data_IF_662317820429
#
_entry.id   IF_662317820429
#
_cell.length_a   1.000
_cell.length_b   1.000
_cell.length_c   1.000
_cell.angle_alpha   90.00
_cell.angle_beta   90.00
_cell.angle_gamma   90.00
#
_symmetry.space_group_name_H-M   'P 1'
#
loop_
_entity.id
_entity.type
_entity.pdbx_description
1 polymer ?
#
# COMPACT_ATOMS: atom_id res chain seq x y z
N UNK A 1 -46.15 -19.02 62.93
CA UNK A 1 -44.85 -18.41 62.19
C UNK A 1 -45.65 -19.73 61.05
N UNK A 2 -46.04 -18.94 60.09
CA UNK A 2 -45.98 -19.99 58.38
C UNK A 2 -45.86 -18.79 57.49
N UNK A 3 -46.11 -19.51 56.11
CA UNK A 3 -45.14 -18.11 54.45
C UNK A 3 -46.77 -17.59 54.02
N UNK A 4 -46.42 -16.46 53.61
CA UNK A 4 -47.25 -15.16 52.54
C UNK A 4 -48.59 -16.14 51.61
N UNK A 5 -48.68 -15.30 50.84
CA UNK A 5 -48.23 -14.25 49.80
C UNK A 5 -49.28 -13.47 49.49
N UNK A 6 -48.38 -12.26 48.29
CA UNK A 6 -49.52 -11.16 47.19
C UNK A 6 -49.50 -10.02 47.57
N UNK A 7 -49.76 -8.52 46.58
CA UNK A 7 -50.05 -8.53 45.12
C UNK A 7 -49.79 -7.85 44.96
N UNK A 8 -49.51 -7.28 43.01
CA UNK A 8 -48.84 -6.44 42.30
C UNK A 8 -49.63 -5.29 42.14
N UNK A 9 -49.27 -4.29 42.39
CA UNK A 9 -50.27 -3.48 41.08
C UNK A 9 -48.87 -2.15 40.49
N UNK A 10 -49.02 -2.53 39.12
CA UNK A 10 -49.63 -1.48 38.02
C UNK A 10 -49.13 -0.47 38.01
N UNK A 11 -48.08 0.54 37.34
CA UNK A 11 -48.29 1.90 36.94
C UNK A 11 -48.61 1.79 35.41
N UNK A 12 -49.40 2.90 35.09
CA UNK A 12 -50.11 2.63 33.58
C UNK A 12 -48.98 3.80 33.12
N UNK A 13 -48.76 3.43 31.65
CA UNK A 13 -48.40 4.06 30.57
C UNK A 13 -49.77 5.37 29.93
N UNK A 14 -49.14 6.23 29.65
CA UNK A 14 -50.08 7.12 28.91
C UNK A 14 -49.38 8.24 28.43
N UNK A 15 -48.79 8.32 27.69
CA UNK A 15 -48.98 9.89 26.58
C UNK A 15 -47.93 10.09 25.80
N UNK A 16 -47.93 9.23 24.14
CA UNK A 16 -46.84 9.14 23.04
C UNK A 16 -47.00 11.09 22.92
N UNK A 17 -46.07 11.20 22.81
CA UNK A 17 -45.74 13.15 21.93
C UNK A 17 -44.92 12.55 21.04
N UNK A 18 -45.73 13.02 19.72
CA UNK A 18 -45.73 12.55 18.02
C UNK A 18 -44.59 13.19 17.66
N UNK A 19 -43.36 12.49 17.65
CA UNK A 19 -42.17 12.55 16.84
C UNK A 19 -42.61 12.96 15.47
N UNK A 20 -42.06 14.09 15.08
CA UNK A 20 -42.17 14.45 13.72
C UNK A 20 -40.97 13.90 12.67
N UNK A 21 -41.47 12.86 12.31
CA UNK A 21 -40.79 11.87 11.26
C UNK A 21 -39.92 12.99 10.00
N UNK A 22 -38.58 12.83 9.90
CA UNK A 22 -37.45 14.04 9.57
C UNK A 22 -37.50 12.47 8.24
N UNK A 23 -37.95 13.70 6.89
CA UNK A 23 -37.69 12.84 5.55
C UNK A 23 -36.66 13.01 5.19
N UNK A 24 -35.71 12.07 5.53
CA UNK A 24 -33.99 12.01 4.64
C UNK A 24 -34.13 12.33 2.94
N UNK A 25 -33.48 13.04 2.63
CA UNK A 25 -33.73 12.91 1.01
C UNK A 25 -33.58 12.00 0.38
N UNK A 26 -33.85 11.27 -0.42
CA UNK A 26 -33.37 10.06 -1.32
C UNK A 26 -32.13 10.20 -2.25
N UNK A 27 -31.37 10.37 -1.97
CA UNK A 27 -29.98 10.83 -2.88
C UNK A 27 -29.07 10.65 -2.49
N UNK A 28 -28.53 9.25 -2.70
CA UNK A 28 -27.40 8.94 -3.42
C UNK A 28 -27.74 7.23 -3.45
N UNK A 29 -27.64 6.53 -4.24
CA UNK A 29 -27.30 5.35 -4.63
C UNK A 29 -26.06 5.19 -4.95
N UNK A 30 -25.61 4.64 -3.73
CA UNK A 30 -23.94 4.61 -4.08
C UNK A 30 -23.98 3.18 -5.37
N UNK A 31 -23.30 4.17 -6.53
CA UNK A 31 -22.90 3.19 -7.53
C UNK A 31 -21.53 2.10 -7.17
N UNK A 32 -21.70 1.20 -6.57
CA UNK A 32 -20.68 0.15 -6.35
C UNK A 32 -20.06 -0.06 -7.34
N UNK A 33 -19.00 0.19 -7.98
CA UNK A 33 -17.86 -0.17 -9.16
C UNK A 33 -18.06 -1.97 -9.23
N UNK A 34 -18.03 -2.71 -9.46
CA UNK A 34 -17.75 -4.26 -9.42
C UNK A 34 -15.97 -4.07 -9.40
N UNK A 35 -15.83 -4.38 -8.21
CA UNK A 35 -13.97 -4.65 -8.20
C UNK A 35 -13.75 -6.13 -8.85
N UNK A 36 -13.09 -6.45 -9.81
CA UNK A 36 -11.86 -7.61 -10.09
C UNK A 36 -11.37 -8.11 -9.14
N UNK A 37 -11.91 -9.36 -9.01
CA UNK A 37 -11.11 -9.97 -7.72
C UNK A 37 -10.19 -11.10 -8.15
N UNK A 38 -8.89 -11.14 -8.11
CA UNK A 38 -7.61 -11.85 -8.72
C UNK A 38 -7.53 -12.99 -7.63
N UNK A 39 -7.44 -14.22 -7.91
CA UNK A 39 -6.93 -15.04 -6.85
C UNK A 39 -5.77 -15.60 -7.48
N UNK A 40 -4.57 -15.48 -6.65
CA UNK A 40 -3.26 -16.04 -6.97
C UNK A 40 -3.18 -17.90 -7.21
N UNK A 41 -3.92 -18.39 -7.59
CA UNK A 41 -4.04 -19.90 -7.81
C UNK A 41 -2.79 -20.38 -7.99
N UNK A 42 -2.21 -19.49 -9.77
CA UNK A 42 -1.35 -20.14 -10.68
C UNK A 42 0.26 -19.37 -10.56
N UNK A 43 0.24 -18.75 -9.35
CA UNK A 43 1.35 -17.53 -9.00
C UNK A 43 1.08 -16.34 -10.74
N UNK A 44 0.20 -16.54 -11.25
CA UNK A 44 0.38 -15.35 -12.42
C UNK A 44 -0.01 -13.96 -12.01
N UNK A 45 -0.67 -13.81 -11.18
CA UNK A 45 -0.99 -12.74 -9.81
C UNK A 45 0.30 -12.03 -9.21
N UNK A 46 1.26 -13.10 -8.82
CA UNK A 46 2.09 -12.31 -8.41
C UNK A 46 3.46 -11.56 -9.19
N UNK A 47 3.65 -12.32 -10.63
CA UNK A 47 4.50 -11.84 -10.91
C UNK A 47 4.00 -10.99 -12.46
N UNK A 48 2.60 -10.02 -12.54
CA UNK A 48 2.26 -9.17 -13.01
C UNK A 48 2.54 -8.16 -12.30
N UNK A 49 2.16 -8.28 -10.98
CA UNK A 49 2.51 -7.41 -9.91
C UNK A 49 4.39 -7.13 -9.59
N UNK A 50 5.19 -8.26 -10.20
CA UNK A 50 6.56 -7.91 -9.41
C UNK A 50 6.83 -7.27 -10.95
N UNK A 51 6.53 -7.86 -12.39
CA UNK A 51 6.37 -7.08 -13.69
C UNK A 51 6.57 -5.56 -13.58
N UNK A 52 5.14 -4.85 -12.77
CA UNK A 52 5.19 -3.59 -12.39
C UNK A 52 6.48 -2.62 -11.53
N UNK A 53 6.47 -3.04 -10.50
CA UNK A 53 7.75 -2.67 -10.15
C UNK A 53 8.92 -3.14 -10.29
N UNK A 54 9.31 -3.93 -11.33
CA UNK A 54 10.32 -4.33 -12.16
C UNK A 54 10.34 -3.30 -13.03
N UNK A 55 9.67 -2.64 -13.69
CA UNK A 55 9.60 -1.53 -14.58
C UNK A 55 9.77 -0.27 -14.19
N UNK A 56 9.09 0.26 -12.57
CA UNK A 56 9.69 1.20 -12.28
C UNK A 56 11.03 1.18 -11.69
N UNK A 57 11.61 -0.04 -11.41
CA UNK A 57 12.91 -0.34 -10.48
C UNK A 57 13.58 -0.16 -11.37
N UNK A 58 13.74 -0.29 -12.59
CA UNK A 58 14.90 -0.20 -13.52
C UNK A 58 14.81 1.45 -14.45
N UNK A 59 13.66 1.91 -14.43
CA UNK A 59 13.53 3.31 -14.72
C UNK A 59 14.06 4.07 -13.61
N UNK A 60 13.82 4.13 -12.22
CA UNK A 60 14.40 4.91 -11.28
C UNK A 60 16.61 4.28 -11.81
N UNK A 61 16.68 3.09 -11.89
CA UNK A 61 17.64 2.35 -11.54
C UNK A 61 18.85 3.47 -12.24
N UNK A 62 18.21 3.99 -13.80
CA UNK A 62 19.02 4.83 -14.68
C UNK A 62 19.40 6.14 -14.02
N UNK A 63 18.33 6.76 -12.72
CA UNK A 63 18.52 7.91 -12.50
C UNK A 63 19.76 8.18 -11.17
N UNK A 64 20.32 6.35 -10.69
CA UNK A 64 21.23 6.75 -9.67
C UNK A 64 22.52 6.82 -9.94
N UNK A 65 22.83 7.45 -9.03
CA UNK A 65 24.37 7.90 -9.00
C UNK A 65 24.74 9.27 -9.64
N UNK A 66 26.13 9.75 -9.60
CA UNK A 66 26.64 10.57 -10.12
C UNK A 66 27.18 11.18 -11.25
N UNK A 67 26.10 10.48 -12.25
CA UNK A 67 26.32 10.11 -14.14
C UNK A 67 24.82 9.29 -13.98
N UNK A 68 23.78 9.65 -13.45
CA UNK A 68 22.53 9.36 -13.65
C UNK A 68 22.42 10.07 -14.80
N UNK A 69 20.87 9.42 -15.51
CA UNK A 69 20.79 9.61 -16.17
C UNK A 69 19.74 10.21 -16.90
N UNK A 70 19.14 11.48 -17.46
CA UNK A 70 18.00 12.04 -17.45
C UNK A 70 16.79 11.30 -18.21
N UNK A 71 15.52 11.39 -17.33
CA UNK A 71 14.50 11.03 -17.43
C UNK A 71 13.41 12.12 -18.14
N UNK A 72 12.64 11.51 -19.60
CA UNK A 72 12.35 12.40 -20.03
C UNK A 72 10.23 12.14 -19.65
N UNK A 73 9.49 13.18 -18.70
CA UNK A 73 8.45 12.60 -18.98
C UNK A 73 7.16 13.19 -19.65
N UNK A 74 6.20 12.57 -20.29
CA UNK A 74 5.39 13.52 -21.12
C UNK A 74 4.24 14.01 -20.32
N UNK A 75 4.34 15.57 -20.49
CA UNK A 75 3.25 15.89 -19.72
C UNK A 75 1.94 16.06 -20.77
N UNK A 76 0.83 16.36 -20.45
CA UNK A 76 -0.62 15.93 -20.72
C UNK A 76 -0.71 17.48 -21.04
N UNK A 77 -0.66 18.77 -20.88
CA UNK A 77 -0.26 19.92 -21.65
C UNK A 77 0.96 20.53 -21.75
N UNK A 78 1.54 21.00 -22.95
CA UNK A 78 2.78 21.48 -22.98
C UNK A 78 3.83 20.64 -23.67
N UNK A 79 5.10 21.06 -23.18
CA UNK A 79 6.35 20.45 -24.06
C UNK A 79 6.54 19.34 -23.01
N UNK A 80 7.30 18.66 -23.28
CA UNK A 80 8.14 17.19 -22.48
C UNK A 80 9.04 17.73 -21.13
N UNK A 81 8.85 17.08 -19.90
CA UNK A 81 9.31 18.16 -18.51
C UNK A 81 10.84 16.40 -18.70
N UNK A 82 12.06 17.35 -18.89
CA UNK A 82 13.11 16.65 -18.50
C UNK A 82 13.79 16.53 -17.00
N UNK A 83 13.74 15.54 -16.44
CA UNK A 83 13.86 15.01 -14.98
C UNK A 83 14.85 14.47 -14.54
N UNK A 84 16.05 14.65 -13.71
CA UNK A 84 16.43 14.02 -12.98
C UNK A 84 16.64 13.52 -11.93
N UNK A 85 15.13 13.84 -10.99
CA UNK A 85 15.01 13.34 -9.85
C UNK A 85 13.69 12.13 -9.79
N UNK A 86 14.60 11.11 -9.23
CA UNK A 86 13.76 9.53 -9.17
C UNK A 86 12.32 9.74 -8.45
N UNK A 87 12.18 10.96 -7.58
CA UNK A 87 10.75 11.12 -6.85
C UNK A 87 10.10 11.19 -7.61
N UNK A 88 10.18 12.71 -8.55
CA UNK A 88 9.30 12.91 -9.06
C UNK A 88 8.82 12.15 -10.40
N UNK A 89 9.76 11.63 -11.03
CA UNK A 89 9.59 10.39 -11.84
C UNK A 89 8.64 9.59 -11.28
N UNK A 90 9.27 8.84 -9.95
CA UNK A 90 8.13 7.83 -9.36
C UNK A 90 6.90 8.31 -8.67
N UNK A 91 6.32 9.55 -8.74
CA UNK A 91 5.00 10.50 -8.91
C UNK A 91 4.19 10.02 -10.21
N UNK A 92 4.64 10.75 -11.35
CA UNK A 92 4.23 10.70 -12.61
C UNK A 92 3.73 8.98 -13.26
N UNK A 93 4.79 7.88 -12.70
CA UNK A 93 4.43 6.65 -13.33
C UNK A 93 3.42 5.80 -13.26
N UNK A 94 1.81 6.01 -14.49
CA UNK A 94 0.83 5.01 -13.80
C UNK A 94 0.78 3.96 -14.83
N UNK A 95 0.60 2.81 -14.87
CA UNK A 95 0.34 1.68 -15.19
C UNK A 95 -0.91 1.49 -16.08
N UNK A 96 -1.52 1.27 -17.15
CA UNK A 96 -2.57 0.43 -17.35
C UNK A 96 -3.06 -0.51 -17.01
N UNK A 97 -2.68 -2.22 -17.01
CA UNK A 97 -2.74 -2.91 -16.37
C UNK A 97 -2.91 -2.93 -14.58
N UNK A 98 -4.32 -2.98 -13.83
CA UNK A 98 -4.68 -2.67 -13.03
C UNK A 98 -3.68 -3.12 -11.95
N UNK A 99 -3.21 -4.96 -11.93
CA UNK A 99 -2.50 -5.82 -11.40
C UNK A 99 -1.16 -4.90 -11.41
N UNK A 100 -0.26 -4.59 -12.46
CA UNK A 100 0.68 -4.52 -12.10
C UNK A 100 1.12 -2.72 -11.83
N UNK A 101 -0.08 -1.76 -11.53
CA UNK A 101 -0.13 -0.61 -11.36
C UNK A 101 -0.34 -0.91 -9.50
N UNK A 102 -0.99 -1.72 -9.08
CA UNK A 102 -1.33 -2.22 -7.39
C UNK A 102 0.38 -2.22 -7.20
N UNK A 103 1.44 -3.27 -7.88
CA UNK A 103 2.98 -2.95 -7.95
C UNK A 103 3.23 -1.83 -7.46
N UNK A 104 2.85 -0.98 -8.63
CA UNK A 104 4.10 0.30 -8.78
C UNK A 104 3.46 1.01 -7.05
N UNK A 105 1.99 1.01 -6.86
CA UNK A 105 1.63 2.05 -5.72
C UNK A 105 2.15 1.52 -4.63
N UNK A 106 2.29 0.03 -4.35
CA UNK A 106 3.00 -0.06 -3.00
C UNK A 106 4.91 0.23 -3.19
N UNK A 107 5.25 -0.09 -3.78
CA UNK A 107 6.62 0.34 -4.14
C UNK A 107 6.98 1.97 -3.89
N UNK A 108 5.87 3.08 -4.68
CA UNK A 108 5.47 4.56 -4.38
C UNK A 108 5.62 4.63 -3.04
N UNK A 109 4.70 4.04 -2.12
CA UNK A 109 4.58 4.34 -0.82
C UNK A 109 5.92 3.93 -0.03
N UNK A 110 6.69 2.89 -0.27
CA UNK A 110 7.80 2.75 0.20
C UNK A 110 9.16 3.88 0.00
N UNK A 111 8.99 4.30 -0.96
CA UNK A 111 9.98 5.56 -1.53
C UNK A 111 9.08 6.92 -1.34
N UNK A 112 8.19 7.22 -0.53
CA UNK A 112 7.64 8.17 -0.33
C UNK A 112 7.62 8.81 1.45
N UNK A 113 7.68 7.48 1.84
CA UNK A 113 7.68 7.15 3.58
C UNK A 113 9.04 7.49 3.65
N UNK A 114 10.23 6.96 2.71
CA UNK A 114 11.58 7.32 2.79
C UNK A 114 11.85 8.55 2.69
N UNK A 115 11.60 9.77 1.52
CA UNK A 115 11.86 10.61 1.50
C UNK A 115 11.27 11.66 2.50
N UNK A 116 9.95 11.32 3.43
CA UNK A 116 9.56 12.13 4.20
C UNK A 116 10.36 12.09 5.58
N UNK A 117 10.70 10.54 5.98
CA UNK A 117 11.81 10.37 6.94
C UNK A 117 12.94 11.09 6.90
N UNK A 118 13.65 10.56 5.83
CA UNK A 118 15.40 11.07 5.08
C UNK A 118 15.64 12.22 4.75
N UNK A 119 14.57 12.61 3.60
CA UNK A 119 14.65 13.82 2.42
C UNK A 119 15.57 13.35 1.50
N UNK A 120 16.23 11.89 1.78
CA UNK A 120 16.84 11.63 0.27
C UNK A 120 16.06 10.21 0.04
N UNK A 121 17.02 9.12 -0.49
CA UNK A 121 17.13 7.59 -0.62
C UNK A 121 15.57 7.26 -1.00
N UNK A 122 14.98 7.61 -1.65
CA UNK A 122 13.93 7.60 -2.34
C UNK A 122 14.23 6.17 -3.90
N UNK A 123 14.62 6.89 -4.64
CA UNK A 123 15.58 5.95 -5.34
C UNK A 123 16.03 4.77 -5.19
N UNK A 124 16.98 4.64 -4.07
CA UNK A 124 17.59 3.86 -3.43
C UNK A 124 16.85 2.68 -2.81
N UNK A 125 15.17 3.00 -1.90
CA UNK A 125 14.71 1.77 -0.91
C UNK A 125 13.55 1.27 -2.34
N UNK A 126 13.21 2.01 -3.45
CA UNK A 126 12.76 1.51 -4.74
C UNK A 126 13.63 0.23 -5.26
N UNK A 127 14.69 0.71 -5.58
CA UNK A 127 15.93 -0.41 -6.29
C UNK A 127 15.83 -1.77 -4.54
N UNK A 128 15.73 -1.20 -3.32
CA UNK A 128 16.50 -1.98 -2.29
C UNK A 128 15.03 -2.65 -2.51
N UNK A 129 13.86 -2.67 -2.30
CA UNK A 129 12.24 -3.02 -2.39
C UNK A 129 12.30 -4.45 -3.54
N UNK A 130 12.57 -3.74 -4.80
CA UNK A 130 12.77 -4.71 -5.89
C UNK A 130 13.46 -6.47 -5.79
N UNK A 131 14.45 -5.87 -5.49
CA UNK A 131 15.76 -6.89 -5.20
C UNK A 131 15.00 -7.58 -4.18
N UNK A 132 14.71 -7.50 -2.98
CA UNK A 132 14.13 -8.23 -1.80
C UNK A 132 12.70 -9.01 -2.47
N UNK A 133 11.81 -8.41 -2.79
CA UNK A 133 10.66 -8.84 -3.37
C UNK A 133 10.93 -10.31 -4.62
N UNK A 134 12.01 -9.80 -5.56
CA UNK A 134 12.70 -10.85 -6.47
C UNK A 134 13.15 -11.79 -6.05
N UNK A 135 13.97 -12.00 -4.43
CA UNK A 135 14.54 -12.46 -4.44
C UNK A 135 13.23 -13.43 -3.17
N UNK A 136 12.78 -12.97 -2.85
CA UNK A 136 11.24 -13.76 -2.22
C UNK A 136 10.30 -14.65 -3.01
N UNK A 137 10.53 -13.89 -4.28
CA UNK A 137 9.64 -14.79 -4.96
C UNK A 137 10.28 -15.90 -6.14
N UNK A 138 11.76 -16.35 -5.93
CA UNK A 138 12.58 -17.27 -6.26
C UNK A 138 12.41 -18.36 -5.23
N UNK A 139 12.47 -18.14 -3.93
CA UNK A 139 12.44 -19.01 -2.59
C UNK A 139 10.97 -19.21 -2.84
N UNK A 140 9.56 -18.64 -2.76
CA UNK A 140 8.49 -19.47 -2.84
C UNK A 140 8.11 -20.18 -4.16
N UNK A 141 8.89 -20.28 -5.24
CA UNK A 141 8.65 -21.27 -6.37
C UNK A 141 9.37 -22.33 -6.06
N UNK A 142 10.35 -22.09 -5.53
CA UNK A 142 11.23 -23.28 -4.60
C UNK A 142 10.65 -24.10 -3.83
N UNK A 143 9.73 -23.60 -2.68
CA UNK A 143 9.33 -24.20 -1.63
C UNK A 143 7.84 -24.68 -1.97
N UNK A 144 7.58 -25.90 -2.44
CA UNK A 144 6.03 -26.43 -2.52
C UNK A 144 5.62 -26.97 -1.66
N UNK A 145 6.02 -27.07 -0.28
CA UNK A 145 5.89 -27.88 1.01
C UNK A 145 4.85 -26.95 1.68
N UNK A 146 3.56 -26.77 2.08
CA UNK A 146 2.68 -27.13 2.97
C UNK A 146 3.04 -25.62 3.83
N UNK A 147 1.47 -24.92 4.56
CA UNK A 147 0.88 -23.54 5.15
C UNK A 147 2.36 -22.38 4.91
N UNK A 148 2.96 -22.47 3.84
CA UNK A 148 4.24 -21.00 3.46
C UNK A 148 3.12 -19.99 2.78
N UNK A 149 2.39 -20.70 1.70
CA UNK A 149 2.02 -19.66 0.51
C UNK A 149 1.31 -18.14 1.32
N UNK A 150 0.91 -18.06 2.57
CA UNK A 150 0.16 -17.05 3.10
C UNK A 150 1.74 -16.34 3.95
N UNK A 151 2.50 -17.35 4.09
CA UNK A 151 3.84 -16.54 4.27
C UNK A 151 4.50 -15.59 3.41
N UNK A 152 4.49 -16.05 2.39
CA UNK A 152 5.13 -15.22 1.05
C UNK A 152 4.24 -14.05 0.78
N UNK A 153 3.22 -13.62 0.89
CA UNK A 153 2.22 -12.55 0.77
C UNK A 153 2.44 -11.97 1.68
N UNK A 154 2.62 -12.64 3.17
CA UNK A 154 3.07 -11.62 4.77
C UNK A 154 4.42 -10.99 4.44
N UNK A 155 5.04 -11.94 4.04
CA UNK A 155 6.96 -11.35 4.16
C UNK A 155 6.84 -10.07 2.79
N UNK A 156 5.87 -9.71 2.02
CA UNK A 156 6.21 -8.65 0.77
C UNK A 156 5.73 -7.50 1.62
N UNK A 157 4.31 -7.96 2.51
CA UNK A 157 3.27 -6.60 3.23
C UNK A 157 4.59 -6.48 4.66
N UNK A 158 5.54 -7.35 5.24
CA UNK A 158 6.53 -7.09 6.39
C UNK A 158 7.63 -6.42 5.48
N UNK A 159 8.32 -6.45 4.69
CA UNK A 159 8.81 -5.85 3.82
C UNK A 159 8.71 -4.21 3.43
N UNK A 160 7.55 -4.13 3.61
CA UNK A 160 7.37 -2.50 3.37
C UNK A 160 6.68 -2.11 4.93
N UNK A 161 5.95 -3.27 5.73
CA UNK A 161 6.07 -2.68 7.23
C UNK A 161 7.01 -2.04 8.04
N UNK A 162 7.75 -3.64 7.65
CA UNK A 162 9.17 -4.10 8.27
C UNK A 162 10.10 -2.44 7.86
N UNK A 163 10.28 -2.13 6.46
CA UNK A 163 10.70 -0.97 6.11
C UNK A 163 9.85 0.47 7.40
N UNK A 164 8.59 0.03 7.29
CA UNK A 164 8.14 1.00 7.93
C UNK A 164 9.33 1.48 9.52
N UNK A 165 9.40 0.25 10.29
CA UNK A 165 10.49 0.08 11.38
C UNK A 165 12.22 -0.01 11.28
N UNK A 166 12.17 -0.22 10.05
CA UNK A 166 13.74 -0.40 10.03
C UNK A 166 14.05 0.66 9.17
N UNK A 167 13.31 1.65 8.41
CA UNK A 167 13.78 2.73 8.19
C UNK A 167 14.29 3.71 9.30
N UNK A 168 13.75 3.94 10.57
CA UNK A 168 13.90 5.04 11.97
C UNK A 168 15.52 4.04 11.85
N UNK A 169 15.35 2.98 12.38
CA UNK A 169 16.37 2.24 12.96
C UNK A 169 17.92 2.62 12.20
N UNK A 170 17.85 2.05 10.69
CA UNK A 170 18.64 2.28 9.71
C UNK A 170 19.33 3.42 9.65
N UNK A 171 18.25 4.35 9.26
CA UNK A 171 18.64 6.16 9.87
C UNK A 171 19.67 6.15 11.30
N UNK A 172 18.69 5.88 12.51
CA UNK A 172 19.74 6.12 13.51
C UNK A 172 21.43 5.37 13.16
N UNK A 173 20.97 4.10 12.71
CA UNK A 173 22.67 3.72 12.18
C UNK A 173 23.59 4.38 11.30
N UNK A 174 23.23 4.79 10.31
CA UNK A 174 23.84 5.28 9.13
C UNK A 174 24.08 7.20 9.09
N UNK A 175 23.55 7.43 10.01
CA UNK A 175 23.08 9.37 10.55
C UNK A 175 23.52 9.40 11.88
N UNK A 176 23.72 8.23 12.59
CA UNK A 176 24.37 8.87 13.90
C UNK A 176 25.96 8.20 13.78
N UNK A 177 26.59 7.50 12.85
CA UNK A 177 27.81 7.06 12.78
C UNK A 177 28.43 8.39 12.18
N UNK A 178 28.00 9.88 11.52
CA UNK A 178 28.39 10.90 11.50
C UNK A 178 28.65 11.99 12.16
N UNK A 179 28.33 11.89 13.29
CA UNK A 179 28.03 12.82 14.61
C UNK A 179 28.96 12.76 15.40
N UNK A 180 30.12 11.95 15.63
CA UNK A 180 31.51 11.65 15.93
C UNK A 180 32.33 12.45 15.47
#
# INVERSE_FOLDING_TARGET
>A
MACSPSLISAISLTNPTRLKRVSYPSMLSPKAMAKEIHFNHDGSTTKKLLAGVEMVSELLGVTLGPKGRNVVLQNKYGPPKIVNDGETVLKEIELEDPLENVGVKLVRQAGAKTNNLAGDGSTTSVVLAHGLIAEGQKVTTTSHKTSGASRAMKFQILIIEGLEHAIPLWLRVCYLGKKN
#
